data_IF_434303447017
#
_entry.id   IF_434303447017
#
_cell.length_a   1.000
_cell.length_b   1.000
_cell.length_c   1.000
_cell.angle_alpha   90.00
_cell.angle_beta   90.00
_cell.angle_gamma   90.00
#
_symmetry.space_group_name_H-M   'P 1'
#
loop_
_entity.id
_entity.type
_entity.pdbx_description
1 polymer ?
#
# COMPACT_ATOMS: atom_id res chain seq x y z
N UNK A 1 12.02 -8.85 22.17
CA UNK A 1 13.30 -8.15 21.57
C UNK A 1 11.83 -7.45 20.00
N UNK A 2 11.75 -5.92 20.15
CA UNK A 2 11.16 -5.68 19.77
C UNK A 2 11.79 -5.69 17.65
N UNK A 3 11.28 -6.35 17.20
CA UNK A 3 11.31 -6.60 15.84
C UNK A 3 11.49 -4.83 15.03
N UNK A 4 12.73 -4.87 14.34
CA UNK A 4 12.89 -3.92 13.93
C UNK A 4 12.42 -3.49 12.58
N UNK A 5 11.15 -2.75 12.36
CA UNK A 5 10.60 -3.04 11.06
C UNK A 5 11.22 -2.58 10.25
N UNK A 6 10.84 -2.50 8.58
CA UNK A 6 11.78 -2.21 7.42
C UNK A 6 10.83 -1.07 6.58
N UNK A 7 11.29 -0.09 5.96
CA UNK A 7 10.45 0.75 4.78
C UNK A 7 10.42 -0.02 3.88
N UNK A 8 9.63 0.35 2.49
CA UNK A 8 9.28 -0.79 1.31
C UNK A 8 10.65 -0.74 0.70
N UNK A 9 11.20 -0.19 0.71
CA UNK A 9 12.57 -0.34 -0.05
C UNK A 9 13.61 -1.14 0.24
N UNK A 10 13.40 -0.79 1.87
CA UNK A 10 14.98 -2.06 2.38
C UNK A 10 13.97 -3.62 2.89
N UNK A 11 12.79 -3.07 3.11
CA UNK A 11 12.18 -4.28 3.23
C UNK A 11 12.09 -5.52 1.91
N UNK A 12 11.99 -4.90 0.57
CA UNK A 12 11.68 -5.45 -0.75
C UNK A 12 13.75 -6.40 -0.63
N UNK A 13 14.49 -5.47 -0.33
CA UNK A 13 15.44 -5.97 -0.10
C UNK A 13 16.28 -6.91 0.57
N UNK A 14 15.46 -7.03 2.06
CA UNK A 14 15.91 -8.24 2.64
C UNK A 14 15.14 -9.55 2.57
N UNK A 15 15.89 -10.41 2.47
CA UNK A 15 15.43 -11.87 1.72
C UNK A 15 14.73 -11.97 3.18
N UNK A 16 14.89 -12.00 4.32
CA UNK A 16 14.26 -12.55 5.44
C UNK A 16 13.10 -12.23 5.64
N UNK A 17 12.77 -10.48 5.19
CA UNK A 17 11.47 -10.31 5.37
C UNK A 17 10.78 -10.97 4.70
N UNK A 18 11.05 -11.07 3.09
CA UNK A 18 10.47 -11.09 2.32
C UNK A 18 10.05 -12.42 2.48
N UNK A 19 10.61 -13.56 2.91
CA UNK A 19 10.62 -14.85 3.03
C UNK A 19 9.56 -15.41 3.54
N UNK A 20 9.12 -14.63 4.76
CA UNK A 20 8.28 -14.81 5.98
C UNK A 20 7.20 -14.90 6.10
N UNK A 21 6.26 -15.42 6.72
CA UNK A 21 4.93 -15.08 6.66
C UNK A 21 4.28 -14.22 8.25
N UNK A 22 4.13 -13.38 8.05
CA UNK A 22 3.81 -12.68 9.03
C UNK A 22 2.47 -12.69 9.87
N UNK A 23 2.32 -12.45 10.99
CA UNK A 23 1.50 -12.85 12.28
C UNK A 23 -0.10 -11.62 12.23
N UNK A 24 -0.90 -11.72 12.01
CA UNK A 24 -2.05 -10.57 12.24
C UNK A 24 -1.62 -9.63 12.91
N UNK A 25 -0.73 -10.14 14.24
CA UNK A 25 -0.54 -8.59 15.75
C UNK A 25 0.43 -8.24 14.69
N UNK A 26 1.66 -9.13 14.66
CA UNK A 26 3.21 -8.24 13.85
C UNK A 26 2.34 -6.65 12.54
N UNK A 27 1.36 -7.87 12.07
CA UNK A 27 1.11 -7.06 10.56
C UNK A 27 0.65 -5.51 11.08
N UNK A 28 -0.12 -5.52 12.00
CA UNK A 28 -0.77 -4.80 12.55
C UNK A 28 -0.36 -3.89 13.16
N UNK A 29 0.83 -3.83 13.66
CA UNK A 29 1.53 -3.50 14.53
C UNK A 29 2.93 -2.66 13.29
N UNK A 30 2.87 -3.46 12.42
CA UNK A 30 3.70 -2.73 10.80
C UNK A 30 2.67 -1.42 10.38
N UNK A 31 1.96 -2.03 10.07
CA UNK A 31 1.28 -0.77 9.21
C UNK A 31 1.44 0.39 10.44
N UNK A 32 0.87 0.40 11.96
CA UNK A 32 0.91 1.56 12.71
C UNK A 32 2.61 2.42 12.54
N UNK A 33 3.14 1.27 12.87
CA UNK A 33 4.54 1.77 12.68
C UNK A 33 4.84 2.86 11.40
N UNK A 34 4.58 2.23 10.24
CA UNK A 34 4.40 2.99 8.83
C UNK A 34 4.31 3.99 9.10
N UNK A 35 2.84 4.20 9.36
CA UNK A 35 1.56 5.09 9.60
C UNK A 35 2.04 6.35 10.29
N UNK A 36 2.87 5.77 11.26
CA UNK A 36 3.10 7.02 12.79
C UNK A 36 4.34 7.75 12.30
N UNK A 37 5.05 6.89 11.82
CA UNK A 37 6.79 7.22 11.67
C UNK A 37 7.00 7.86 10.09
N UNK A 38 6.38 7.90 9.46
CA UNK A 38 6.43 8.65 7.59
C UNK A 38 5.30 9.27 7.23
N UNK A 39 4.08 9.05 8.42
CA UNK A 39 3.10 10.43 7.42
C UNK A 39 3.16 11.43 8.80
N UNK A 40 3.90 12.27 8.48
CA UNK A 40 3.95 13.48 8.82
C UNK A 40 2.19 14.76 9.18
N UNK A 41 1.04 14.48 8.35
CA UNK A 41 -0.32 14.63 8.84
C UNK A 41 -0.83 14.02 9.23
N UNK A 42 -0.22 13.14 9.87
CA UNK A 42 -1.60 11.70 10.83
C UNK A 42 -1.85 12.33 12.06
N UNK A 43 -1.27 13.01 12.52
CA UNK A 43 -1.69 13.93 13.84
C UNK A 43 -3.17 15.03 13.69
N UNK A 44 -3.12 15.67 12.49
CA UNK A 44 -4.62 16.06 12.16
C UNK A 44 -5.26 15.28 11.52
N UNK A 45 -5.35 14.02 11.12
CA UNK A 45 -6.21 12.83 10.59
C UNK A 45 -6.64 12.41 12.19
N UNK A 46 -5.94 11.89 12.48
CA UNK A 46 -6.31 11.57 13.96
C UNK A 46 -7.39 12.65 14.76
N UNK A 47 -6.98 13.40 14.84
CA UNK A 47 -8.37 14.12 15.82
C UNK A 47 -9.52 14.03 14.67
N UNK A 48 -9.37 13.94 13.89
CA UNK A 48 -10.98 13.77 13.16
C UNK A 48 -11.45 12.60 13.06
N UNK A 49 -10.71 11.04 13.26
CA UNK A 49 -11.39 10.15 13.20
C UNK A 49 -10.95 9.20 14.07
N UNK A 50 -12.43 8.88 14.66
CA UNK A 50 -12.23 8.06 16.22
C UNK A 50 -11.13 6.69 16.30
N UNK A 51 -11.30 6.95 17.30
CA UNK A 51 -10.01 5.88 17.71
C UNK A 51 -10.38 4.26 17.19
N UNK A 52 -11.01 3.81 17.47
CA UNK A 52 -11.84 2.88 16.30
C UNK A 52 -11.30 2.29 15.20
N UNK A 53 -10.97 3.69 14.38
CA UNK A 53 -10.70 3.20 13.43
C UNK A 53 -9.32 3.83 12.52
N UNK A 54 -8.56 4.38 13.70
CA UNK A 54 -7.08 4.42 13.55
C UNK A 54 -6.57 3.02 12.73
N UNK A 55 -6.57 1.86 13.07
CA UNK A 55 -5.71 0.69 13.34
C UNK A 55 -6.41 0.59 11.43
N UNK A 56 -7.71 0.83 10.94
CA UNK A 56 -8.18 0.53 10.02
C UNK A 56 -7.41 1.58 8.75
N UNK A 57 -7.09 2.95 9.28
CA UNK A 57 -7.19 3.50 8.35
C UNK A 57 -5.57 3.25 8.29
N UNK A 58 -4.87 3.09 9.43
CA UNK A 58 -2.78 2.46 9.19
C UNK A 58 -3.05 1.18 8.12
N UNK A 59 -4.04 0.28 8.15
CA UNK A 59 -4.03 -0.35 7.19
C UNK A 59 -4.00 -0.45 5.89
N UNK A 60 -5.10 0.46 5.68
CA UNK A 60 -5.12 1.07 4.06
C UNK A 60 -3.99 2.04 3.68
N UNK A 61 -3.60 2.92 4.51
CA UNK A 61 -1.99 3.69 4.25
C UNK A 61 -0.98 2.98 4.01
N UNK A 62 -0.66 1.86 4.55
CA UNK A 62 -0.05 1.11 4.22
C UNK A 62 0.23 0.66 2.97
N UNK A 63 -0.31 -0.13 2.59
CA UNK A 63 -0.81 -0.70 1.09
C UNK A 63 -0.67 0.78 0.23
N UNK A 64 -1.14 2.43 0.51
CA UNK A 64 -0.65 3.32 -0.57
C UNK A 64 0.87 3.42 -0.40
N UNK A 65 1.33 3.59 1.01
CA UNK A 65 2.90 3.92 0.43
C UNK A 65 3.68 3.11 0.51
N UNK A 66 3.42 1.73 0.27
CA UNK A 66 4.03 0.76 -0.27
C UNK A 66 3.88 1.22 -1.77
N UNK A 67 2.60 1.33 -2.55
CA UNK A 67 2.58 1.29 -3.81
C UNK A 67 3.69 2.36 -4.31
N UNK A 68 3.24 3.94 -3.97
CA UNK A 68 3.83 4.91 -3.66
C UNK A 68 5.17 4.48 -3.98
N UNK A 69 5.95 3.78 -3.00
CA UNK A 69 7.49 3.81 -2.65
C UNK A 69 7.94 3.25 -3.87
N UNK A 70 7.08 1.96 -4.27
CA UNK A 70 7.34 1.28 -5.17
C UNK A 70 7.69 1.72 -6.60
N UNK A 71 6.52 2.81 -6.76
CA UNK A 71 6.19 3.76 -8.14
C UNK A 71 7.79 4.67 -8.42
N UNK A 72 7.60 5.36 -6.95
CA UNK A 72 8.73 6.58 -6.99
C UNK A 72 10.05 6.31 -6.56
N UNK A 73 10.36 4.86 -5.52
CA UNK A 73 11.90 5.52 -5.34
C UNK A 73 12.73 4.19 -5.64
N UNK A 74 12.67 3.82 -6.69
CA UNK A 74 13.49 2.74 -7.46
C UNK A 74 14.55 3.26 -8.21
N UNK A 75 14.02 4.86 -8.81
CA UNK A 75 14.66 5.09 -9.67
C UNK A 75 14.97 4.55 -11.23
N UNK A 76 14.33 3.23 -11.36
CA UNK A 76 14.36 2.39 -12.79
C UNK A 76 12.99 2.06 -12.97
N UNK A 77 12.50 2.85 -13.92
CA UNK A 77 10.88 2.18 -14.47
C UNK A 77 10.61 1.05 -14.48
N UNK A 78 11.93 -0.03 -15.24
CA UNK A 78 11.54 -1.64 -15.42
C UNK A 78 11.40 -2.15 -14.05
N UNK A 79 12.28 -1.60 -13.30
CA UNK A 79 12.19 -2.10 -11.61
C UNK A 79 10.85 -2.14 -11.08
N UNK A 80 10.14 -0.53 -10.64
CA UNK A 80 8.97 -0.15 -10.62
C UNK A 80 8.16 -1.09 -11.09
N UNK A 81 7.81 -1.15 -12.41
CA UNK A 81 6.64 -1.74 -13.32
C UNK A 81 6.85 -3.42 -12.66
N UNK A 82 8.06 -4.07 -12.37
CA UNK A 82 8.21 -5.49 -11.57
C UNK A 82 7.69 -5.49 -10.65
N UNK A 83 7.73 -4.33 -9.16
CA UNK A 83 7.56 -4.17 -7.91
C UNK A 83 6.09 -3.98 -8.25
N UNK A 84 5.36 -3.02 -8.72
CA UNK A 84 3.65 -2.89 -9.32
C UNK A 84 2.99 -4.08 -9.08
N UNK A 85 3.88 -4.76 -10.36
CA UNK A 85 3.28 -6.17 -10.23
C UNK A 85 3.14 -6.97 -9.19
N UNK A 86 4.65 -7.55 -8.83
CA UNK A 86 4.58 -8.34 -7.62
C UNK A 86 3.30 -7.34 -6.32
N UNK A 87 3.11 -6.54 -6.32
CA UNK A 87 2.23 -5.58 -5.16
C UNK A 87 0.93 -6.22 -5.68
N UNK A 88 0.36 -6.09 -6.85
CA UNK A 88 -0.63 -7.09 -7.32
C UNK A 88 -0.90 -8.45 -6.77
N UNK A 89 0.07 -8.86 -7.30
CA UNK A 89 -0.17 -10.27 -6.95
C UNK A 89 -0.29 -10.65 -5.24
N UNK A 90 1.02 -9.74 -4.48
CA UNK A 90 0.24 -10.05 -3.17
C UNK A 90 -1.15 -9.54 -2.56
N UNK A 91 -1.64 -8.18 -3.47
CA UNK A 91 -3.23 -7.81 -2.95
C UNK A 91 -4.33 -8.69 -3.51
N UNK A 92 -3.83 -9.68 -4.67
CA UNK A 92 -4.92 -11.01 -5.01
C UNK A 92 -4.62 -12.32 -3.91
N UNK A 93 -3.22 -12.33 -3.55
CA UNK A 93 -3.64 -13.02 -2.51
C UNK A 93 -4.19 -12.96 -1.01
N UNK A 94 -4.32 -11.07 -0.88
CA UNK A 94 -5.05 -11.01 0.39
C UNK A 94 -6.10 -10.98 0.29
N UNK A 95 -7.29 -11.48 -1.03
CA UNK A 95 -8.58 -11.25 -1.29
C UNK A 95 -8.50 -12.88 -1.60
N UNK A 96 -7.80 -14.07 -1.62
CA UNK A 96 -7.95 -15.25 -1.64
C UNK A 96 -7.67 -15.88 -0.65
N UNK A 97 -7.20 -14.87 0.78
CA UNK A 97 -7.05 -15.57 1.80
C UNK A 97 -5.46 -15.94 2.18
N UNK A 98 -4.48 -16.22 1.61
CA UNK A 98 -2.98 -16.47 1.13
C UNK A 98 -1.90 -15.77 1.31
N UNK A 99 -2.78 -14.44 2.17
CA UNK A 99 -1.44 -13.18 2.25
C UNK A 99 -0.76 -13.51 3.44
N UNK A 100 0.63 -13.27 3.00
CA UNK A 100 1.98 -13.40 4.30
C UNK A 100 2.87 -12.47 4.40
N UNK A 101 2.58 -11.30 3.54
CA UNK A 101 3.13 -10.09 3.99
C UNK A 101 2.76 -9.09 4.52
N UNK A 102 2.66 -8.26 5.68
CA UNK A 102 2.41 -8.12 7.00
C UNK A 102 1.32 -6.63 6.19
N UNK A 103 1.67 -5.77 5.05
CA UNK A 103 0.30 -4.34 4.87
C UNK A 103 -0.89 -5.72 4.29
N UNK A 104 -0.70 -6.69 4.15
CA UNK A 104 -1.78 -7.39 3.35
C UNK A 104 -2.63 -8.31 4.58
N UNK A 105 -1.58 -9.01 5.18
CA UNK A 105 -2.01 -9.41 6.09
C UNK A 105 -2.96 -8.94 6.90
N UNK A 106 -2.75 -7.49 7.35
CA UNK A 106 -3.49 -6.40 8.08
C UNK A 106 -4.96 -6.24 7.12
N UNK A 107 -3.94 -5.77 6.11
CA UNK A 107 -5.58 -5.19 5.18
C UNK A 107 -6.61 -6.11 4.95
N UNK A 108 -6.16 -7.52 5.44
CA UNK A 108 -7.56 -8.19 4.63
C UNK A 108 -8.27 -8.54 6.33
N UNK A 109 -7.92 -7.92 6.97
CA UNK A 109 -8.91 -7.95 8.34
C UNK A 109 -9.81 -6.51 7.82
N UNK A 110 -9.54 -5.15 7.60
CA UNK A 110 -9.81 -4.18 7.34
C UNK A 110 -10.83 -4.39 5.98
N UNK A 111 -10.46 -5.27 4.81
CA UNK A 111 -11.10 -5.36 3.85
C UNK A 111 -12.14 -6.27 4.54
N UNK A 112 -12.54 -7.39 5.05
CA UNK A 112 -13.41 -8.15 5.40
C UNK A 112 -14.19 -7.17 6.17
N UNK A 113 -14.04 -6.50 7.40
CA UNK A 113 -14.49 -5.90 8.21
C UNK A 113 -15.70 -4.90 7.67
N UNK A 114 -15.22 -4.25 6.39
CA UNK A 114 -16.23 -3.41 5.84
C UNK A 114 -16.38 -3.90 4.24
N UNK A 115 -16.12 -4.94 4.02
CA UNK A 115 -16.64 -5.71 2.77
C UNK A 115 -15.60 -4.92 1.67
N UNK A 116 -14.39 -4.09 1.96
CA UNK A 116 -14.18 -3.52 0.69
C UNK A 116 -13.97 -4.35 -0.29
N UNK A 117 -14.19 -3.93 -1.41
CA UNK A 117 -14.01 -4.51 -2.98
C UNK A 117 -12.20 -4.73 -3.21
N UNK A 118 -11.81 -5.51 -4.24
CA UNK A 118 -10.09 -5.27 -4.51
C UNK A 118 -10.27 -4.13 -5.80
N UNK A 119 -11.15 -3.48 -6.05
CA UNK A 119 -11.37 -2.78 -7.21
C UNK A 119 -10.51 -1.82 -6.86
N UNK A 120 -11.19 -0.69 -6.11
CA UNK A 120 -10.18 0.85 -5.57
C UNK A 120 -8.52 0.32 -5.12
N UNK A 121 -7.89 -0.79 -4.57
CA UNK A 121 -6.52 -0.36 -4.35
C UNK A 121 -6.01 -1.47 -6.05
N UNK A 122 -6.53 -2.11 -7.10
CA UNK A 122 -6.35 -2.38 -7.95
C UNK A 122 -5.98 -1.65 -8.90
N UNK A 123 -6.81 -0.05 -8.48
CA UNK A 123 -7.06 0.78 -9.92
C UNK A 123 -5.85 2.02 -9.47
N UNK A 124 -5.50 1.92 -7.68
CA UNK A 124 -4.45 2.61 -7.17
C UNK A 124 -3.35 2.05 -7.81
N UNK A 125 -2.67 0.79 -8.15
CA UNK A 125 -1.47 0.23 -8.53
C UNK A 125 -1.34 0.55 -10.02
N UNK A 126 -2.74 0.73 -10.91
CA UNK A 126 -2.84 1.48 -12.00
C UNK A 126 -2.31 3.03 -12.60
N UNK A 127 -2.63 3.44 -11.57
CA UNK A 127 -2.61 4.75 -11.51
C UNK A 127 -0.74 4.79 -11.71
N UNK A 128 -0.52 4.38 -10.06
CA UNK A 128 1.34 4.13 -10.24
C UNK A 128 1.71 3.46 -11.48
N UNK A 129 1.34 2.72 -12.24
CA UNK A 129 2.33 1.97 -13.12
C UNK A 129 2.27 2.57 -14.58
N UNK A 130 0.74 3.14 -14.58
CA UNK A 130 0.50 4.66 -15.81
C UNK A 130 1.91 5.58 -15.06
N UNK A 131 1.75 5.77 -13.93
CA UNK A 131 2.93 7.19 -14.09
C UNK A 131 4.45 6.91 -14.39
N UNK A 132 4.61 5.34 -14.50
CA UNK A 132 6.13 5.20 -14.78
C UNK A 132 6.47 5.27 -16.79
N UNK A 133 4.98 5.10 -17.27
CA UNK A 133 5.25 5.18 -18.91
C UNK A 133 4.34 7.03 -19.37
N UNK A 134 4.25 7.58 -18.39
CA UNK A 134 3.55 9.02 -19.24
C UNK A 134 4.26 9.94 -17.97
N UNK A 135 5.31 11.00 -18.53
CA UNK A 135 5.72 11.96 -17.92
C UNK A 135 4.84 12.94 -17.93
N UNK A 136 4.05 13.16 -19.18
CA UNK A 136 3.20 14.53 -19.22
C UNK A 136 1.58 13.69 -19.98
N UNK A 137 0.32 14.43 -19.59
CA UNK A 137 -0.57 14.21 -20.37
C UNK A 137 -0.95 15.27 -21.00
N UNK A 138 -1.43 14.79 -22.33
CA UNK A 138 -1.31 15.28 -23.75
C UNK A 138 -2.91 16.21 -23.43
N UNK A 139 -3.73 15.36 -22.96
CA UNK A 139 -5.16 16.54 -22.59
C UNK A 139 -5.84 16.09 -21.70
N UNK A 140 -7.01 16.76 -21.60
CA UNK A 140 -8.30 16.70 -20.07
C UNK A 140 -8.53 15.08 -20.09
N UNK A 141 -8.54 14.47 -21.20
CA UNK A 141 -8.86 12.76 -20.95
C UNK A 141 -7.76 12.29 -20.47
N UNK A 142 -6.82 12.43 -20.70
CA UNK A 142 -5.72 11.51 -20.01
C UNK A 142 -5.56 11.76 -18.29
N UNK A 143 -5.86 13.15 -18.34
CA UNK A 143 -5.73 13.55 -16.85
C UNK A 143 -7.14 13.26 -15.80
N UNK A 144 -8.18 13.03 -16.35
CA UNK A 144 -9.24 12.48 -15.94
C UNK A 144 -8.84 11.18 -15.82
N UNK A 145 -8.57 10.39 -16.86
CA UNK A 145 -8.28 8.80 -16.35
C UNK A 145 -7.60 8.97 -15.32
N UNK A 146 -6.46 9.43 -15.22
CA UNK A 146 -5.37 9.17 -14.19
C UNK A 146 -6.23 9.44 -12.76
N UNK A 147 -6.61 10.52 -12.72
CA UNK A 147 -7.64 11.08 -11.58
C UNK A 147 -8.68 9.77 -11.28
N UNK A 148 -9.44 8.93 -12.31
CA UNK A 148 -9.73 7.91 -11.91
C UNK A 148 -9.24 6.79 -11.10
N UNK A 149 -7.96 6.54 -11.31
CA UNK A 149 -7.05 5.46 -11.06
C UNK A 149 -6.54 6.13 -9.51
N UNK A 150 -6.27 7.12 -9.50
CA UNK A 150 -5.09 7.44 -8.16
C UNK A 150 -6.20 8.07 -7.21
N UNK A 151 -7.05 8.81 -7.64
CA UNK A 151 -7.65 10.23 -6.82
C UNK A 151 -9.09 9.18 -6.35
N UNK A 152 -10.47 9.28 -7.02
CA UNK A 152 -11.26 8.46 -6.76
C UNK A 152 -11.24 7.18 -5.55
N UNK A 153 -10.33 6.54 -6.41
CA UNK A 153 -10.48 5.24 -5.23
C UNK A 153 -10.28 5.59 -3.60
N UNK A 154 -9.39 6.44 -3.37
CA UNK A 154 -9.24 6.77 -1.92
C UNK A 154 -10.55 7.88 -1.09
#
# INVERSE_FOLDING_TARGET
>A
MSATFLGPMAFVADSAAMGRAWTLEESLAYNKWLATSHYENFQVVSFLLPKRLHQDFYNVYGFCRWADDLGDETGDTAKSLELLTWWREELRKCYEGSATHPVFVALKDTAAKYQLPIDPFDDLIKAFESDQVKTRYANFEEVFEYCRYSANPV
#
